data_IF_858260206398
#
_entry.id   IF_858260206398
#
_cell.length_a   1.000
_cell.length_b   1.000
_cell.length_c   1.000
_cell.angle_alpha   90.00
_cell.angle_beta   90.00
_cell.angle_gamma   90.00
#
_symmetry.space_group_name_H-M   'P 1'
#
loop_
_entity.id
_entity.type
_entity.pdbx_description
1 polymer ?
#
# COMPACT_ATOMS: atom_id res chain seq x y z
N UNK A 1 1.54 -18.13 -8.28
CA UNK A 1 0.26 -18.20 -7.85
C UNK A 1 -0.67 -17.08 -8.02
N UNK A 2 0.00 -15.94 -8.18
CA UNK A 2 -0.60 -14.76 -8.21
C UNK A 2 -0.82 -14.13 -9.94
N UNK A 3 -1.88 -13.38 -10.19
CA UNK A 3 -2.05 -13.30 -11.53
C UNK A 3 -1.79 -14.22 -12.69
N UNK A 4 -0.84 -13.98 -13.44
CA UNK A 4 -0.06 -15.22 -14.38
C UNK A 4 0.99 -16.03 -14.17
N UNK A 5 1.68 -15.43 -12.75
CA UNK A 5 2.60 -16.21 -11.92
C UNK A 5 2.45 -17.42 -11.73
N UNK A 6 3.51 -18.47 -11.85
CA UNK A 6 2.87 -19.86 -11.40
C UNK A 6 4.53 -20.86 -11.38
N UNK A 7 3.90 -21.90 -10.79
CA UNK A 7 5.29 -22.86 -10.51
C UNK A 7 4.13 -24.32 -10.79
N UNK A 8 5.11 -25.37 -11.38
CA UNK A 8 5.13 -26.86 -11.64
C UNK A 8 4.92 -27.29 -10.32
N UNK A 9 5.49 -26.84 -9.34
CA UNK A 9 5.72 -27.50 -7.71
C UNK A 9 4.78 -27.08 -6.92
N UNK A 10 3.65 -28.07 -6.86
CA UNK A 10 2.63 -27.68 -5.74
C UNK A 10 3.29 -26.81 -4.72
N UNK A 11 4.30 -27.22 -3.86
CA UNK A 11 4.87 -26.99 -3.01
C UNK A 11 5.12 -25.56 -2.65
N UNK A 12 5.84 -25.02 -3.70
CA UNK A 12 5.68 -23.62 -4.22
C UNK A 12 4.71 -22.83 -4.15
N UNK A 13 3.37 -23.41 -3.61
CA UNK A 13 2.44 -22.42 -3.27
C UNK A 13 1.95 -22.33 -1.91
N UNK A 14 2.85 -22.95 -1.02
CA UNK A 14 2.80 -22.76 0.53
C UNK A 14 4.28 -21.86 0.54
N UNK A 15 3.94 -20.88 1.23
CA UNK A 15 4.72 -19.17 1.03
C UNK A 15 4.72 -18.24 2.22
N UNK A 16 5.41 -17.74 1.74
CA UNK A 16 5.81 -16.51 2.96
C UNK A 16 6.28 -15.43 2.14
N UNK A 17 6.38 -14.15 2.94
CA UNK A 17 7.54 -13.18 2.84
C UNK A 17 8.74 -13.71 2.64
N UNK A 18 9.35 -13.84 3.38
CA UNK A 18 10.76 -14.81 2.93
C UNK A 18 10.87 -15.69 1.87
N UNK A 19 10.06 -16.35 1.35
CA UNK A 19 9.90 -16.76 -0.10
C UNK A 19 9.51 -15.64 -1.28
N UNK A 20 9.22 -15.30 -0.65
CA UNK A 20 8.43 -13.85 -2.03
C UNK A 20 9.95 -13.18 -2.55
N UNK A 21 10.64 -12.54 -1.15
CA UNK A 21 11.73 -11.67 -0.74
C UNK A 21 12.91 -12.99 -1.92
N UNK A 22 13.11 -14.08 -1.91
CA UNK A 22 14.07 -14.90 -2.24
C UNK A 22 14.01 -15.27 -3.14
N UNK A 23 12.49 -15.18 -4.56
CA UNK A 23 11.96 -15.91 -5.31
C UNK A 23 12.33 -14.38 -5.93
N UNK A 24 11.89 -12.92 -6.08
CA UNK A 24 12.04 -11.85 -6.20
C UNK A 24 13.65 -11.18 -6.56
N UNK A 25 14.87 -11.82 -5.56
CA UNK A 25 15.75 -11.68 -6.35
C UNK A 25 16.36 -12.52 -6.93
N UNK A 26 16.26 -13.88 -6.48
CA UNK A 26 16.27 -14.72 -8.14
C UNK A 26 15.76 -13.67 -9.51
N UNK A 27 14.71 -13.40 -9.54
CA UNK A 27 13.63 -12.85 -10.42
C UNK A 27 14.95 -12.00 -11.11
N UNK A 28 15.08 -11.58 -10.04
CA UNK A 28 15.78 -9.68 -10.25
C UNK A 28 17.39 -9.91 -11.11
N UNK A 29 17.77 -11.17 -10.15
CA UNK A 29 19.23 -11.52 -11.06
C UNK A 29 19.00 -11.72 -12.77
N UNK A 30 18.14 -12.75 -12.39
CA UNK A 30 17.62 -13.30 -14.33
C UNK A 30 17.31 -12.24 -14.86
N UNK A 31 16.87 -11.53 -14.85
CA UNK A 31 16.24 -10.10 -14.96
C UNK A 31 17.22 -9.25 -15.79
N UNK A 32 18.46 -9.21 -14.97
CA UNK A 32 19.06 -7.98 -15.70
C UNK A 32 20.53 -8.99 -16.57
N UNK A 33 20.30 -11.14 -16.15
CA UNK A 33 20.87 -11.56 -17.01
C UNK A 33 20.32 -10.71 -19.10
N UNK A 34 18.99 -11.02 -18.86
CA UNK A 34 18.37 -11.02 -20.34
C UNK A 34 18.25 -9.33 -20.44
N UNK A 35 18.18 -8.47 -19.86
CA UNK A 35 18.09 -6.93 -19.77
C UNK A 35 19.47 -6.71 -19.19
N UNK A 36 20.75 -6.52 -19.82
CA UNK A 36 21.81 -5.95 -19.19
C UNK A 36 21.92 -4.75 -19.23
N UNK A 37 21.42 -3.86 -20.10
CA UNK A 37 21.35 -2.50 -20.38
C UNK A 37 20.80 -1.57 -19.35
N UNK A 38 20.19 -2.28 -18.11
CA UNK A 38 19.46 -1.52 -17.09
C UNK A 38 20.43 -1.88 -15.71
N UNK A 39 21.72 -3.02 -15.99
CA UNK A 39 22.27 -3.51 -14.81
C UNK A 39 22.95 -2.01 -13.99
N UNK A 40 23.25 -0.89 -14.79
CA UNK A 40 23.72 0.48 -14.25
C UNK A 40 22.66 1.66 -14.01
N UNK A 41 22.00 1.76 -14.01
CA UNK A 41 20.54 2.15 -13.83
C UNK A 41 20.18 2.78 -12.52
N UNK A 42 19.67 3.37 -12.05
CA UNK A 42 19.61 3.89 -10.33
C UNK A 42 18.32 2.83 -10.55
N UNK A 43 18.25 1.90 -9.22
CA UNK A 43 17.09 1.30 -8.86
C UNK A 43 16.33 1.85 -7.58
N UNK A 44 15.16 1.69 -7.94
CA UNK A 44 14.16 1.81 -6.84
C UNK A 44 13.28 1.26 -6.69
N UNK A 45 13.00 1.15 -5.16
CA UNK A 45 11.50 0.15 -5.44
C UNK A 45 10.46 0.46 -4.61
N UNK A 46 9.28 0.33 -5.20
CA UNK A 46 8.12 0.79 -4.76
C UNK A 46 6.90 -0.07 -4.76
N UNK A 47 6.17 -0.06 -3.25
CA UNK A 47 4.92 -0.91 -3.50
C UNK A 47 3.75 -0.14 -2.83
N UNK A 48 2.58 -0.72 -2.18
CA UNK A 48 1.47 -0.38 -1.66
C UNK A 48 0.97 -1.20 -1.18
N UNK A 49 0.10 -0.86 0.36
CA UNK A 49 -0.29 -1.45 1.34
C UNK A 49 0.83 -3.24 1.92
N UNK A 50 0.57 -4.18 2.01
CA UNK A 50 0.95 -5.14 1.81
C UNK A 50 2.46 -5.44 1.42
N UNK A 51 3.00 -4.16 0.49
CA UNK A 51 4.17 -3.88 0.01
C UNK A 51 4.78 -3.18 1.04
N UNK A 52 4.43 -3.03 1.46
CA UNK A 52 5.33 -2.24 3.10
C UNK A 52 6.06 -3.56 4.33
N UNK A 53 5.17 -5.17 3.50
CA UNK A 53 6.35 -6.36 4.10
C UNK A 53 7.09 -6.17 2.86
N UNK A 54 6.84 -6.64 1.75
CA UNK A 54 7.51 -7.41 0.82
C UNK A 54 8.89 -5.61 0.23
N UNK A 55 8.30 -4.70 0.49
CA UNK A 55 9.88 -3.84 -0.39
C UNK A 55 10.60 -3.92 0.94
N UNK A 56 10.70 -3.37 2.28
CA UNK A 56 11.85 -3.29 3.03
C UNK A 56 12.29 -4.63 3.46
N UNK A 57 11.89 -5.92 2.94
CA UNK A 57 12.75 -7.30 3.06
C UNK A 57 13.12 -7.74 2.23
N UNK A 58 12.53 -7.16 0.74
CA UNK A 58 13.66 -7.11 -0.81
C UNK A 58 14.58 -6.26 -0.38
N UNK A 59 14.51 -5.07 -0.54
CA UNK A 59 15.64 -3.92 -0.16
C UNK A 59 16.58 -4.72 0.86
N UNK A 60 16.47 -5.56 2.00
CA UNK A 60 17.32 -5.85 2.75
C UNK A 60 18.42 -7.54 1.72
N UNK A 61 17.42 -7.91 1.37
CA UNK A 61 17.93 -9.17 0.79
C UNK A 61 18.77 -8.79 -0.23
N UNK A 62 18.80 -7.54 -1.54
CA UNK A 62 19.57 -7.01 -2.08
C UNK A 62 20.84 -6.21 -1.70
N UNK A 63 20.85 -5.39 -0.28
CA UNK A 63 21.66 -5.31 0.58
C UNK A 63 22.57 -6.44 1.15
N UNK A 64 21.94 -7.23 1.33
CA UNK A 64 22.80 -8.33 1.95
C UNK A 64 23.55 -9.52 0.59
N UNK A 65 22.79 -9.67 -0.66
CA UNK A 65 23.21 -9.62 -1.44
C UNK A 65 24.90 -8.49 -2.27
N UNK A 66 24.50 -7.51 -1.96
CA UNK A 66 25.50 -6.70 -2.17
C UNK A 66 27.01 -6.71 -1.63
N UNK A 67 26.30 -6.73 -0.04
CA UNK A 67 27.75 -6.95 1.29
C UNK A 67 28.59 -8.00 0.79
N UNK A 68 27.90 -9.20 0.02
CA UNK A 68 28.19 -10.66 -0.30
C UNK A 68 28.81 -10.52 -1.57
N UNK A 69 28.62 -10.34 -2.47
CA UNK A 69 28.71 -9.98 -4.23
C UNK A 69 30.41 -9.48 -4.29
N UNK A 70 30.74 -10.51 -4.98
CA UNK A 70 32.01 -9.91 -5.81
C UNK A 70 31.91 -9.06 -7.47
N UNK A 71 30.77 -9.71 -7.94
CA UNK A 71 30.17 -9.24 -9.43
C UNK A 71 29.08 -8.19 -9.27
N UNK A 72 27.73 -8.25 -9.77
CA UNK A 72 26.66 -7.69 -9.52
C UNK A 72 26.22 -6.70 -8.41
N UNK A 73 26.50 -5.74 -8.40
CA UNK A 73 25.67 -5.20 -7.31
C UNK A 73 24.09 -4.44 -7.85
N UNK A 74 23.25 -4.11 -7.12
CA UNK A 74 21.81 -3.66 -6.89
C UNK A 74 22.51 -2.33 -6.84
N UNK A 75 21.89 -0.91 -7.75
CA UNK A 75 22.27 0.12 -7.44
C UNK A 75 20.96 0.90 -6.80
N UNK A 76 20.60 0.18 -5.78
CA UNK A 76 19.38 0.93 -4.88
C UNK A 76 19.57 2.47 -4.27
N UNK A 77 18.73 2.79 -4.77
CA UNK A 77 18.40 4.53 -4.90
C UNK A 77 17.65 5.14 -4.26
N UNK A 78 16.32 4.70 -3.79
CA UNK A 78 15.44 4.79 -2.75
C UNK A 78 14.64 3.91 -2.53
N UNK A 79 13.38 4.22 -1.65
CA UNK A 79 12.32 3.26 -1.39
C UNK A 79 11.15 4.23 -1.06
N UNK A 80 10.22 3.77 -1.55
CA UNK A 80 8.77 4.82 -1.57
C UNK A 80 7.39 3.31 -1.37
N UNK A 81 6.80 3.60 -0.18
CA UNK A 81 5.92 2.75 0.02
C UNK A 81 4.74 3.36 0.40
N UNK A 82 3.64 2.79 -0.53
CA UNK A 82 2.19 3.91 -0.12
C UNK A 82 1.16 2.80 1.00
N UNK A 83 0.31 3.96 1.52
CA UNK A 83 -0.10 3.21 2.64
C UNK A 83 -0.19 1.78 3.20
N UNK A 84 1.12 1.92 3.68
CA UNK A 84 1.74 0.68 3.81
C UNK A 84 1.67 -0.03 5.32
N UNK A 85 0.99 -1.41 5.35
CA UNK A 85 1.29 -2.28 6.90
C UNK A 85 2.55 -2.08 7.04
N UNK A 86 3.08 -1.91 8.48
CA UNK A 86 4.20 -2.06 8.82
C UNK A 86 4.76 -2.33 10.08
N UNK A 87 3.31 -2.53 11.17
CA UNK A 87 2.91 -2.75 12.35
C UNK A 87 2.14 -2.97 13.23
N UNK A 88 1.57 -3.95 13.16
CA UNK A 88 -0.21 -4.23 13.86
C UNK A 88 -0.48 -3.65 14.98
N UNK A 89 0.21 -3.20 15.81
CA UNK A 89 -0.12 -2.67 17.00
C UNK A 89 -0.43 -1.05 16.94
N UNK A 90 -0.36 -0.47 16.07
CA UNK A 90 -0.19 0.63 15.38
C UNK A 90 -0.97 0.93 14.20
N UNK A 91 -1.08 0.03 13.20
CA UNK A 91 -1.96 0.34 12.19
C UNK A 91 -3.53 0.09 12.60
N UNK A 92 -3.59 -1.28 12.85
CA UNK A 92 -4.87 -1.73 13.38
C UNK A 92 -5.85 -1.43 13.95
N UNK A 93 -5.31 -0.36 15.47
CA UNK A 93 -5.70 0.59 16.21
C UNK A 93 -5.85 2.20 15.31
N UNK A 94 -5.38 2.20 14.41
CA UNK A 94 -5.95 3.54 13.47
C UNK A 94 -6.87 3.45 12.64
N UNK A 95 -7.20 2.21 12.07
CA UNK A 95 -8.26 2.06 11.30
C UNK A 95 -9.67 2.14 11.98
N UNK A 96 -9.76 1.58 13.25
CA UNK A 96 -11.06 2.16 14.16
C UNK A 96 -10.54 3.50 14.70
N UNK A 97 -9.31 4.34 14.88
CA UNK A 97 -9.72 5.80 15.31
C UNK A 97 -10.26 6.38 13.96
N UNK A 98 -9.71 5.71 12.62
CA UNK A 98 -10.61 6.32 11.63
C UNK A 98 -11.89 5.89 11.00
N UNK A 99 -12.13 5.23 11.51
CA UNK A 99 -13.65 4.74 11.66
C UNK A 99 -14.52 5.89 12.63
N UNK A 100 -14.28 6.33 13.56
CA UNK A 100 -14.77 6.74 14.35
C UNK A 100 -14.60 8.42 14.32
N UNK A 101 -13.21 8.73 14.11
CA UNK A 101 -13.00 10.22 13.62
C UNK A 101 -13.97 10.83 12.47
N UNK A 102 -14.37 10.00 11.60
CA UNK A 102 -15.04 9.84 10.12
C UNK A 102 -16.36 9.59 10.31
N UNK A 103 -16.88 9.55 11.70
CA UNK A 103 -18.48 8.98 11.94
C UNK A 103 -19.09 8.15 11.30
N UNK A 104 -18.25 6.94 10.80
CA UNK A 104 -18.50 5.67 10.65
C UNK A 104 -18.54 4.49 11.52
N UNK A 105 -18.73 5.12 12.69
CA UNK A 105 -18.88 4.23 14.00
C UNK A 105 -19.78 5.09 15.14
N UNK A 106 -20.20 4.55 15.96
CA UNK A 106 -20.83 5.46 17.02
C UNK A 106 -19.72 5.69 18.03
N UNK A 107 -19.98 6.67 19.02
CA UNK A 107 -19.12 6.82 19.87
C UNK A 107 -18.69 5.89 21.01
N UNK A 108 -20.41 5.16 21.41
CA UNK A 108 -19.76 4.51 22.24
C UNK A 108 -18.75 2.57 21.61
N UNK A 109 -18.96 2.44 20.20
CA UNK A 109 -18.47 1.72 19.24
C UNK A 109 -16.83 1.75 19.52
N UNK A 110 -16.79 3.50 19.46
CA UNK A 110 -14.99 3.94 19.00
C UNK A 110 -14.38 3.28 20.64
N UNK A 111 -14.93 4.34 21.26
CA UNK A 111 -14.86 4.31 22.67
C UNK A 111 -14.70 3.27 23.47
N UNK A 112 -15.24 1.87 23.26
CA UNK A 112 -15.20 0.91 23.42
C UNK A 112 -13.95 0.20 22.93
N UNK A 113 -13.60 0.48 21.73
CA UNK A 113 -12.39 -0.27 20.95
C UNK A 113 -11.55 0.63 21.39
N UNK A 114 -10.95 1.87 21.71
CA UNK A 114 -10.49 2.45 22.11
C UNK A 114 -9.46 2.15 23.67
N UNK A 115 -10.70 2.13 24.52
CA UNK A 115 -10.07 2.26 26.17
C UNK A 115 -10.19 0.47 26.02
N UNK A 116 -10.43 -0.32 25.69
CA UNK A 116 -10.65 -1.85 26.56
C UNK A 116 -10.33 -3.12 25.40
N UNK A 117 -9.87 -2.20 24.50
CA UNK A 117 -8.57 -2.95 23.67
C UNK A 117 -7.21 -2.56 23.65
N UNK A 118 -6.56 -3.82 23.89
CA UNK A 118 -5.09 -3.78 24.14
C UNK A 118 -4.62 -4.59 22.44
N UNK A 119 -3.65 -3.81 22.12
CA UNK A 119 -3.39 -3.97 20.38
C UNK A 119 -1.63 -4.51 20.71
N UNK A 120 -1.16 -4.37 21.97
CA UNK A 120 0.50 -4.33 21.53
C UNK A 120 1.02 -6.16 21.63
N UNK A 121 0.29 -7.13 21.65
CA UNK A 121 0.06 -8.56 21.13
C UNK A 121 -0.91 -9.11 20.37
N UNK A 122 -1.46 -7.56 19.17
CA UNK A 122 -2.64 -8.04 18.13
C UNK A 122 -1.55 -8.94 17.23
N UNK A 123 -2.49 -10.20 16.55
CA UNK A 123 -2.32 -11.08 15.95
C UNK A 123 -3.43 -11.04 14.55
N UNK A 124 -2.68 -10.55 13.28
CA UNK A 124 -3.54 -11.01 12.28
C UNK A 124 -4.24 -12.05 11.84
N UNK A 125 -4.33 -13.59 12.71
CA UNK A 125 -4.91 -14.09 12.42
C UNK A 125 -6.13 -14.20 14.04
N UNK A 126 -7.32 -15.23 13.35
CA UNK A 126 -8.38 -15.06 14.05
C UNK A 126 -8.41 -15.91 14.63
N UNK A 127 -9.24 -15.68 15.83
CA UNK A 127 -9.20 -14.98 16.73
C UNK A 127 -7.95 -14.12 16.92
N UNK A 128 -8.19 -12.69 16.86
CA UNK A 128 -6.82 -11.78 16.89
C UNK A 128 -6.65 -11.93 18.84
N UNK A 129 -5.58 -12.02 18.79
CA UNK A 129 -5.04 -12.22 20.25
C UNK A 129 -5.71 -10.99 21.20
N UNK A 130 -6.54 -10.72 21.70
CA UNK A 130 -7.08 -9.30 22.20
C UNK A 130 -8.34 -10.70 23.08
N UNK A 131 -8.78 -9.14 23.85
CA UNK A 131 -10.24 -9.59 24.59
C UNK A 131 -11.24 -10.14 24.03
N UNK A 132 -11.96 -11.10 24.72
CA UNK A 132 -13.37 -11.33 24.22
C UNK A 132 -14.56 -10.07 23.67
N UNK A 133 -14.23 -9.25 24.83
CA UNK A 133 -15.52 -8.12 24.70
C UNK A 133 -14.68 -7.28 23.11
N UNK A 134 -13.30 -6.86 23.14
CA UNK A 134 -12.41 -5.97 22.46
C UNK A 134 -12.89 -6.90 20.59
N UNK A 135 -12.81 -8.05 20.64
CA UNK A 135 -13.20 -8.99 19.59
C UNK A 135 -14.81 -8.61 19.13
N UNK A 136 -15.48 -8.58 20.06
CA UNK A 136 -17.26 -7.97 20.08
C UNK A 136 -17.12 -6.52 19.29
N UNK A 137 -16.15 -5.95 20.03
CA UNK A 137 -16.36 -4.50 19.68
C UNK A 137 -16.18 -4.26 17.86
N UNK A 138 -14.68 -4.93 17.85
CA UNK A 138 -14.13 -4.92 16.27
C UNK A 138 -14.83 -5.71 15.79
N UNK A 139 -16.24 -6.76 15.70
CA UNK A 139 -16.83 -7.15 15.24
C UNK A 139 -17.94 -6.31 14.82
N UNK A 140 -18.78 -5.49 15.77
CA UNK A 140 -19.57 -4.68 15.75
C UNK A 140 -18.89 -3.35 15.16
N UNK A 141 -18.10 -2.87 14.85
CA UNK A 141 -17.55 -1.74 13.86
C UNK A 141 -17.47 -2.08 12.62
N UNK A 142 -17.15 -3.46 12.28
CA UNK A 142 -17.10 -3.87 10.68
C UNK A 142 -18.09 -4.14 10.26
N UNK A 143 -19.20 -4.54 11.11
CA UNK A 143 -20.75 -4.77 11.04
C UNK A 143 -21.26 -3.62 10.53
N UNK A 144 -21.10 -2.40 11.31
CA UNK A 144 -21.76 -1.07 11.29
C UNK A 144 -21.27 -0.46 9.88
N UNK A 145 -19.96 -0.74 9.36
CA UNK A 145 -19.34 0.12 8.18
C UNK A 145 -19.91 -0.88 7.23
N UNK A 146 -20.13 -2.43 7.17
CA UNK A 146 -20.43 -3.16 6.08
C UNK A 146 -20.03 -3.33 4.55
N UNK A 147 -20.72 -3.79 3.86
CA UNK A 147 -20.39 -4.09 2.21
C UNK A 147 -20.54 -2.94 1.42
N UNK A 148 -21.23 -2.00 2.27
CA UNK A 148 -21.82 -0.68 1.50
C UNK A 148 -21.04 0.44 1.41
N UNK A 149 -20.05 0.22 2.12
CA UNK A 149 -18.37 1.46 2.12
C UNK A 149 -17.73 0.56 1.60
N UNK A 150 -17.04 0.81 0.82
CA UNK A 150 -15.47 0.64 0.34
C UNK A 150 -14.19 1.14 1.36
N UNK A 151 -13.86 0.30 1.85
CA UNK A 151 -12.41 0.19 2.54
C UNK A 151 -11.59 0.74 2.23
N UNK A 152 -10.85 0.69 1.20
CA UNK A 152 -9.92 1.06 0.27
C UNK A 152 -10.14 2.55 0.07
N UNK A 153 -11.62 3.43 0.20
CA UNK A 153 -11.87 4.80 -0.85
C UNK A 153 -13.29 5.24 -0.09
N UNK A 154 -13.36 5.65 1.03
CA UNK A 154 -14.70 5.76 1.51
C UNK A 154 -15.45 6.82 1.82
N UNK A 155 -14.82 7.63 0.32
CA UNK A 155 -15.63 8.63 -0.05
C UNK A 155 -16.07 8.16 -1.91
N UNK A 156 -15.78 7.25 -1.71
CA UNK A 156 -16.25 6.51 -3.36
C UNK A 156 -17.86 5.46 -3.20
N UNK A 157 -18.81 5.34 -4.39
CA UNK A 157 -19.64 4.87 -3.88
C UNK A 157 -19.30 3.41 -4.46
N UNK A 158 -20.03 1.91 -3.89
CA UNK A 158 -19.84 0.79 -4.43
C UNK A 158 -20.02 0.69 -5.64
N UNK A 159 -19.40 -0.06 -6.82
CA UNK A 159 -19.93 -1.07 -7.59
C UNK A 159 -20.93 -2.14 -7.66
N UNK A 160 -21.79 -1.15 -8.04
CA UNK A 160 -23.38 -2.57 -8.01
C UNK A 160 -22.61 -3.70 -9.07
N UNK A 161 -23.45 -4.76 -8.72
CA UNK A 161 -23.43 -6.21 -9.58
C UNK A 161 -24.19 -5.78 -10.68
N UNK A 162 -23.59 -6.40 -12.13
CA UNK A 162 -24.14 -5.92 -13.37
C UNK A 162 -26.19 -6.52 -13.03
N UNK A 163 -26.33 -7.17 -12.42
CA UNK A 163 -27.87 -7.45 -12.26
C UNK A 163 -28.75 -6.26 -12.08
N UNK A 164 -28.17 -5.47 -11.10
CA UNK A 164 -28.42 -4.48 -9.89
C UNK A 164 -28.25 -3.33 -10.64
N UNK A 165 -27.07 -3.24 -11.42
CA UNK A 165 -27.03 -1.91 -12.29
C UNK A 165 -28.05 -1.68 -13.52
N UNK A 166 -28.66 -2.90 -14.19
CA UNK A 166 -29.23 -3.26 -14.67
C UNK A 166 -31.20 -3.07 -14.51
N UNK A 167 -31.34 -3.32 -13.21
CA UNK A 167 -32.32 -2.65 -12.77
C UNK A 167 -32.47 -1.54 -12.47
N UNK A 168 -31.52 -0.78 -11.84
CA UNK A 168 -31.53 0.63 -11.48
C UNK A 168 -31.55 1.80 -12.83
N UNK A 169 -30.64 1.13 -14.06
CA UNK A 169 -31.16 1.60 -15.29
C UNK A 169 -32.92 1.60 -15.62
N UNK A 170 -33.10 0.30 -15.86
CA UNK A 170 -34.47 0.42 -15.92
C UNK A 170 -35.38 0.86 -14.99
N UNK A 171 -35.30 1.21 -14.21
CA UNK A 171 -35.74 2.40 -13.02
C UNK A 171 -35.65 3.87 -13.66
N UNK A 172 -35.09 4.20 -13.93
CA UNK A 172 -33.76 5.45 -14.58
C UNK A 172 -33.51 6.08 -12.89
N UNK A 173 -32.89 5.09 -12.02
CA UNK A 173 -32.27 5.44 -10.74
C UNK A 173 -30.59 6.12 -11.13
N UNK A 174 -30.15 5.26 -11.88
CA UNK A 174 -28.67 5.68 -12.64
C UNK A 174 -28.87 6.12 -13.88
N UNK A 175 -29.30 7.34 -13.70
CA UNK A 175 -29.33 8.34 -14.96
C UNK A 175 -27.81 9.14 -14.96
N UNK A 176 -27.00 9.33 -14.77
CA UNK A 176 -25.86 9.89 -14.34
C UNK A 176 -24.20 9.40 -15.00
N UNK A 177 -23.97 9.38 -15.80
CA UNK A 177 -22.54 9.28 -15.96
C UNK A 177 -21.34 9.94 -14.85
N UNK A 178 -21.13 9.80 -13.73
CA UNK A 178 -20.54 10.40 -12.82
C UNK A 178 -18.98 10.44 -13.46
N UNK A 179 -18.39 11.62 -13.41
CA UNK A 179 -17.48 12.25 -13.84
C UNK A 179 -15.70 11.73 -13.15
N UNK A 180 -16.10 10.97 -12.18
CA UNK A 180 -15.45 10.44 -11.14
C UNK A 180 -14.54 9.33 -11.33
N UNK A 181 -14.15 8.67 -10.12
CA UNK A 181 -13.34 7.62 -10.05
C UNK A 181 -13.98 6.21 -10.27
N UNK A 182 -13.60 5.26 -10.93
CA UNK A 182 -14.43 4.36 -11.98
C UNK A 182 -14.33 2.79 -10.67
N UNK A 183 -15.36 3.05 -9.82
CA UNK A 183 -15.64 1.65 -8.82
C UNK A 183 -15.87 0.27 -9.20
N UNK A 184 -15.96 0.48 -10.76
CA UNK A 184 -16.25 -1.11 -11.28
C UNK A 184 -14.89 -1.76 -11.86
N UNK A 185 -13.75 -0.93 -11.55
CA UNK A 185 -12.36 -1.74 -12.18
C UNK A 185 -12.44 -2.60 -12.15
N UNK A 186 -12.23 -3.20 -10.81
CA UNK A 186 -12.13 -4.82 -10.28
C UNK A 186 -12.22 -5.83 -11.52
N UNK A 187 -14.21 -5.23 -12.19
CA UNK A 187 -14.43 -6.52 -12.87
C UNK A 187 -13.97 -6.12 -13.97
N UNK A 188 -14.31 -4.89 -14.68
CA UNK A 188 -13.90 -4.79 -16.17
C UNK A 188 -11.77 -5.27 -16.28
N UNK A 189 -10.80 -4.93 -15.18
CA UNK A 189 -9.42 -5.32 -15.23
C UNK A 189 -9.71 -7.32 -15.38
N UNK A 190 -10.83 -7.64 -14.73
CA UNK A 190 -10.49 -9.23 -14.66
C UNK A 190 -11.31 -10.13 -16.07
N UNK A 191 -12.42 -9.22 -16.75
CA UNK A 191 -12.55 -9.37 -17.86
C UNK A 191 -11.78 -9.05 -19.10
N UNK A 192 -10.89 -8.06 -18.84
CA UNK A 192 -9.96 -7.75 -19.93
C UNK A 192 -8.89 -8.53 -19.84
N UNK A 193 -7.57 -9.23 -18.96
CA UNK A 193 -7.10 -9.88 -18.62
C UNK A 193 -7.31 -11.32 -18.91
N UNK A 194 -8.27 -11.71 -18.93
CA UNK A 194 -8.90 -12.95 -19.29
C UNK A 194 -9.51 -13.35 -20.89
N UNK A 195 -9.10 -12.28 -21.65
CA UNK A 195 -9.04 -12.17 -22.93
C UNK A 195 -8.56 -13.18 -23.75
N UNK A 196 -8.07 -14.29 -24.83
CA UNK A 196 -7.11 -14.49 -25.05
C UNK A 196 -5.95 -13.84 -25.88
N UNK A 197 -6.65 -12.55 -26.65
CA UNK A 197 -5.84 -12.13 -27.57
C UNK A 197 -4.93 -10.96 -26.62
N UNK A 198 -5.41 -10.60 -25.30
CA UNK A 198 -4.79 -9.71 -24.06
C UNK A 198 -3.42 -11.19 -23.40
N UNK A 199 -3.73 -11.79 -23.17
CA UNK A 199 -2.95 -12.95 -23.07
C UNK A 199 -2.35 -12.99 -23.97
N UNK A 200 -2.71 -13.08 -25.49
CA UNK A 200 -1.10 -13.62 -26.63
C UNK A 200 -0.22 -12.64 -26.76
N UNK A 201 -1.36 -11.23 -26.58
CA UNK A 201 -0.16 -10.13 -26.65
C UNK A 201 0.67 -9.51 -25.50
N UNK A 202 0.74 -10.15 -24.29
CA UNK A 202 1.56 -10.22 -23.36
C UNK A 202 1.80 -11.13 -22.91
N UNK A 203 2.25 -12.30 -24.03
CA UNK A 203 2.85 -13.21 -23.80
C UNK A 203 2.71 -14.14 -22.02
N UNK A 204 1.23 -14.23 -21.90
CA UNK A 204 1.00 -14.42 -20.35
C UNK A 204 0.81 -15.95 -20.51
N UNK A 205 0.07 -16.78 -19.47
CA UNK A 205 -0.74 -18.05 -19.54
C UNK A 205 -0.21 -18.91 -20.66
N UNK A 206 0.74 -18.84 -21.08
CA UNK A 206 1.46 -19.88 -22.08
C UNK A 206 1.48 -21.42 -21.30
N UNK A 207 1.40 -22.00 -20.49
CA UNK A 207 1.41 -23.21 -19.80
C UNK A 207 -0.21 -23.23 -19.90
N UNK A 208 -1.46 -22.59 -20.54
CA UNK A 208 -2.65 -23.11 -19.87
C UNK A 208 -3.08 -23.64 -18.83
N UNK A 209 -3.22 -22.26 -17.65
CA UNK A 209 -3.04 -22.21 -16.19
C UNK A 209 -4.49 -22.75 -16.08
N UNK A 210 -4.70 -23.58 -14.52
CA UNK A 210 -5.72 -23.98 -14.69
C UNK A 210 -6.64 -23.26 -14.04
N UNK A 211 -6.51 -22.04 -13.96
CA UNK A 211 -6.83 -20.62 -12.83
C UNK A 211 -7.33 -19.49 -14.30
N UNK A 212 -8.56 -18.61 -14.13
CA UNK A 212 -8.55 -17.45 -14.93
C UNK A 212 -7.74 -16.78 -14.32
N UNK A 213 -6.77 -15.42 -14.75
CA UNK A 213 -6.55 -13.97 -14.16
C UNK A 213 -6.95 -13.60 -13.32
N UNK A 214 -7.01 -13.03 -11.85
CA UNK A 214 -7.50 -12.58 -10.95
C UNK A 214 -6.61 -11.08 -10.57
N UNK A 215 -6.94 -10.31 -9.54
CA UNK A 215 -6.36 -9.28 -8.95
C UNK A 215 -5.84 -10.15 -7.87
N UNK A 216 -5.91 -10.82 -6.82
CA UNK A 216 -5.79 -11.37 -5.72
C UNK A 216 -5.75 -13.05 -6.11
N UNK A 217 -5.00 -13.48 -5.15
CA UNK A 217 -4.57 -15.44 -5.04
C UNK A 217 -5.68 -15.65 -4.22
N UNK A 218 -5.96 -16.99 -4.87
CA UNK A 218 -6.99 -17.71 -3.62
C UNK A 218 -6.31 -19.19 -3.64
N UNK A 219 -5.19 -18.98 -4.45
CA UNK A 219 -4.66 -20.06 -4.80
C UNK A 219 -3.38 -20.69 -3.69
N UNK A 220 -2.77 -19.92 -3.29
CA UNK A 220 -1.86 -19.20 -2.33
C UNK A 220 -2.11 -19.83 -0.85
N UNK A 221 -1.31 -20.94 -0.22
CA UNK A 221 -1.27 -20.98 1.12
C UNK A 221 -0.16 -20.28 1.81
N UNK A 222 -0.91 -19.01 1.94
CA UNK A 222 0.36 -17.69 2.42
C UNK A 222 0.55 -17.77 3.59
N UNK A 223 1.38 -17.41 4.24
CA UNK A 223 1.54 -17.56 6.11
C UNK A 223 0.85 -16.56 6.52
N UNK A 224 0.29 -17.52 7.67
CA UNK A 224 -0.67 -16.32 8.45
C UNK A 224 0.14 -15.96 9.45
N UNK A 225 1.04 -15.94 9.95
CA UNK A 225 2.26 -15.51 11.29
C UNK A 225 2.83 -14.36 10.39
N UNK A 226 3.05 -13.92 9.03
CA UNK A 226 4.00 -12.96 8.40
C UNK A 226 3.72 -11.20 8.52
N UNK A 227 2.04 -11.27 9.05
CA UNK A 227 1.74 -9.85 8.96
C UNK A 227 1.61 -9.46 10.32
N UNK A 228 2.41 -10.51 10.44
CA UNK A 228 2.11 -10.03 12.48
C UNK A 228 4.36 -9.50 12.86
N UNK A 229 4.96 -9.15 11.42
CA UNK A 229 6.40 -8.96 11.63
C UNK A 229 6.11 -7.37 11.21
N UNK A 230 7.08 -7.08 12.66
CA UNK A 230 7.28 -5.78 12.80
C UNK A 230 8.54 -5.26 11.62
N UNK A 231 8.51 -4.24 10.99
CA UNK A 231 8.71 -4.08 9.30
C UNK A 231 10.18 -2.53 10.26
N UNK A 232 9.72 -1.92 11.02
CA UNK A 232 10.52 -0.78 11.39
C UNK A 232 11.70 -1.19 11.31
N UNK A 233 12.64 -2.35 12.09
CA UNK A 233 13.83 -2.13 12.20
C UNK A 233 14.39 -2.60 10.48
N UNK A 234 13.30 -3.22 9.35
CA UNK A 234 14.41 -3.53 8.08
C UNK A 234 14.32 -2.07 7.42
N UNK A 235 13.54 -1.30 7.91
CA UNK A 235 13.95 0.62 7.28
C UNK A 235 14.71 0.78 7.84
N UNK A 236 14.52 0.96 9.15
CA UNK A 236 15.88 1.17 10.01
C UNK A 236 17.12 0.87 9.08
N UNK A 237 17.98 -0.06 8.96
CA UNK A 237 18.80 -0.96 8.36
C UNK A 237 18.72 -0.66 7.04
N UNK A 238 17.88 -0.08 6.13
CA UNK A 238 17.52 0.57 4.65
C UNK A 238 18.41 1.89 4.85
N UNK A 239 17.57 2.63 5.81
CA UNK A 239 18.35 3.88 6.04
C UNK A 239 19.32 4.27 6.61
N UNK A 240 19.72 3.43 7.81
CA UNK A 240 21.85 3.39 7.83
C UNK A 240 22.34 2.82 6.75
N UNK A 241 22.20 2.24 5.43
CA UNK A 241 22.33 2.26 4.28
C UNK A 241 22.91 3.57 3.68
N UNK A 242 22.21 4.50 3.84
CA UNK A 242 22.32 5.57 3.00
C UNK A 242 20.60 5.70 1.77
N UNK A 243 20.03 4.74 1.85
CA UNK A 243 19.08 4.72 1.13
C UNK A 243 17.85 5.71 1.69
N UNK A 244 17.19 6.72 1.05
CA UNK A 244 16.31 7.58 1.51
C UNK A 244 15.08 6.64 0.67
N UNK A 245 14.03 6.64 2.46
CA UNK A 245 12.46 6.24 2.38
C UNK A 245 11.51 7.28 2.72
N UNK A 246 10.73 7.22 1.60
CA UNK A 246 9.49 8.02 1.50
C UNK A 246 8.30 6.97 2.32
N UNK A 247 7.93 7.10 3.18
CA UNK A 247 5.96 6.61 3.08
C UNK A 247 5.25 7.68 2.62
N UNK A 248 4.27 7.22 2.21
CA UNK A 248 2.90 8.37 1.67
C UNK A 248 1.46 7.44 1.82
N UNK A 249 0.93 7.81 2.18
CA UNK A 249 -0.37 7.79 2.78
C UNK A 249 -1.44 8.51 2.16
N UNK A 250 -2.90 7.83 1.27
CA UNK A 250 -3.97 9.12 1.16
C UNK A 250 -4.99 9.01 2.13
N UNK A 251 -5.64 10.39 2.52
CA UNK A 251 -6.03 10.66 3.28
C UNK A 251 -7.25 10.40 3.56
N UNK A 252 -7.88 8.94 2.59
CA UNK A 252 -9.44 8.72 2.93
C UNK A 252 -9.08 6.97 2.92
N UNK A 253 -7.90 6.53 2.98
CA UNK A 253 -7.93 5.25 3.43
C UNK A 253 -8.07 4.65 4.66
N UNK A 254 -9.19 3.67 4.85
CA UNK A 254 -9.07 3.46 6.05
C UNK A 254 -8.74 2.22 6.35
N UNK A 255 -8.14 1.20 5.68
CA UNK A 255 -7.29 0.20 6.27
C UNK A 255 -6.09 -0.03 6.41
N UNK A 256 -5.13 0.80 6.10
CA UNK A 256 -4.18 1.11 6.32
C UNK A 256 -3.82 2.39 6.54
N UNK A 257 -4.65 3.20 7.78
CA UNK A 257 -4.88 4.89 7.64
C UNK A 257 -3.60 5.72 7.93
N UNK A 258 -3.67 6.77 7.41
CA UNK A 258 -2.79 7.95 7.67
C UNK A 258 -1.88 8.00 9.36
N UNK A 259 -3.09 7.46 10.02
CA UNK A 259 -2.60 7.78 11.74
C UNK A 259 -1.48 6.58 11.85
N UNK A 260 -1.41 5.40 11.51
CA UNK A 260 -0.76 4.53 11.61
C UNK A 260 0.88 4.69 11.33
N UNK A 261 0.71 5.13 9.86
CA UNK A 261 1.69 5.73 9.13
C UNK A 261 2.74 6.54 9.32
N UNK A 262 1.89 7.29 10.11
CA UNK A 262 2.40 9.09 10.39
C UNK A 262 3.10 8.85 12.05
N UNK A 263 2.19 7.98 12.48
CA UNK A 263 3.04 7.41 13.83
C UNK A 263 4.26 6.63 13.60
N UNK A 264 4.24 5.55 12.90
CA UNK A 264 5.09 4.56 13.03
C UNK A 264 6.22 5.18 12.44
N UNK A 265 6.31 6.36 11.24
CA UNK A 265 7.32 7.06 10.47
C UNK A 265 7.98 8.11 12.06
N UNK A 266 7.21 8.57 12.65
CA UNK A 266 7.92 9.59 13.83
C UNK A 266 8.43 8.80 14.67
N UNK A 267 7.93 7.12 15.02
CA UNK A 267 8.64 6.17 15.96
C UNK A 267 9.81 5.95 15.29
N UNK A 268 10.31 5.78 14.06
CA UNK A 268 11.53 5.16 13.40
C UNK A 268 12.31 6.54 13.70
N UNK A 269 11.71 7.69 13.52
CA UNK A 269 12.32 9.26 13.31
C UNK A 269 13.36 9.26 14.34
N UNK A 270 12.35 8.94 15.71
CA UNK A 270 13.08 9.24 17.03
C UNK A 270 14.29 8.06 17.47
N UNK A 271 14.00 6.41 16.85
CA UNK A 271 15.06 5.57 17.05
C UNK A 271 16.07 5.72 16.47
N UNK A 272 15.88 6.38 15.24
CA UNK A 272 17.20 7.14 14.57
C UNK A 272 17.55 8.09 15.00
N UNK A 273 17.21 8.89 15.81
CA UNK A 273 17.76 10.53 16.56
C UNK A 273 17.56 11.11 15.62
N UNK A 274 16.61 11.28 14.30
CA UNK A 274 16.57 12.01 13.28
C UNK A 274 16.01 13.42 13.77
N UNK A 275 16.67 14.44 13.59
CA UNK A 275 15.66 15.97 13.73
C UNK A 275 14.94 16.09 12.44
N UNK A 276 13.60 16.83 12.71
CA UNK A 276 12.83 17.35 11.82
C UNK A 276 13.65 18.42 10.80
N UNK A 277 14.31 18.31 9.52
CA UNK A 277 14.29 18.59 8.24
C UNK A 277 13.29 19.48 7.64
N UNK A 278 12.71 19.48 7.57
CA UNK A 278 11.15 19.64 7.00
C UNK A 278 10.27 19.55 8.02
N UNK A 279 9.64 20.41 8.02
CA UNK A 279 8.63 20.40 9.84
C UNK A 279 6.96 20.52 8.65
N UNK A 280 6.47 19.82 9.41
CA UNK A 280 5.02 19.38 9.18
C UNK A 280 4.24 20.38 8.40
N UNK A 281 3.83 20.73 7.20
CA UNK A 281 3.54 21.53 6.30
C UNK A 281 2.32 21.19 4.98
N UNK A 282 1.73 21.73 4.56
CA UNK A 282 1.81 21.47 3.21
C UNK A 282 2.53 21.65 2.08
N UNK A 283 2.44 20.54 1.14
CA UNK A 283 2.77 20.14 -0.33
C UNK A 283 1.75 21.16 -1.29
N UNK A 284 2.16 21.09 -1.98
CA UNK A 284 1.32 22.28 -3.75
C UNK A 284 1.51 21.07 -4.90
N UNK A 285 0.31 21.59 -5.26
CA UNK A 285 0.72 20.91 -6.77
C UNK A 285 -0.79 21.78 -7.40
N UNK A 286 -0.23 22.37 -8.62
CA UNK A 286 -1.10 22.97 -9.43
C UNK A 286 -1.90 24.49 -9.15
N UNK A 287 -1.63 24.94 -8.01
CA UNK A 287 -2.06 25.93 -7.25
C UNK A 287 -3.01 25.74 -5.70
N UNK A 288 -2.70 24.35 -5.67
CA UNK A 288 -3.71 23.93 -4.61
C UNK A 288 -3.05 22.79 -3.83
N UNK A 289 -3.43 22.81 -2.57
CA UNK A 289 -2.62 21.82 -1.47
C UNK A 289 -2.98 20.09 -2.04
N UNK A 290 -1.38 19.78 -2.37
CA UNK A 290 -1.67 18.17 -2.83
C UNK A 290 -1.44 17.43 -1.49
N UNK A 291 -1.36 17.64 -0.55
CA UNK A 291 -1.63 16.97 1.10
C UNK A 291 -0.47 17.89 1.80
N UNK A 292 -0.03 16.75 2.65
CA UNK A 292 0.80 17.56 3.87
C UNK A 292 2.46 16.54 4.04
N UNK A 293 3.32 17.26 4.38
CA UNK A 293 4.79 16.39 4.51
C UNK A 293 5.61 16.58 5.47
N UNK A 294 6.33 15.64 6.21
CA UNK A 294 7.75 16.07 6.57
C UNK A 294 8.51 15.64 6.21
N UNK A 295 9.97 15.86 6.45
CA UNK A 295 11.25 15.22 6.49
C UNK A 295 12.27 15.19 7.62
N UNK A 296 12.29 13.96 8.07
CA UNK A 296 13.39 13.76 8.97
C UNK A 296 15.04 13.35 8.50
N UNK A 297 15.84 14.14 9.00
CA UNK A 297 17.34 13.24 8.24
C UNK A 297 17.69 13.53 7.19
N UNK A 298 16.62 13.97 5.92
CA UNK A 298 16.58 14.39 4.59
C UNK A 298 16.87 12.51 4.14
N UNK A 299 16.59 11.99 4.51
CA UNK A 299 16.50 10.31 4.77
C UNK A 299 15.14 9.82 4.59
N UNK A 300 14.16 10.24 5.49
CA UNK A 300 13.17 9.71 5.86
C UNK A 300 11.92 10.94 5.58
N UNK A 301 10.93 10.28 4.91
CA UNK A 301 9.82 10.92 4.59
C UNK A 301 8.28 10.76 4.95
N UNK A 302 7.52 11.54 5.37
CA UNK A 302 6.32 10.78 5.49
C UNK A 302 5.23 12.19 4.74
N UNK A 303 4.48 11.72 3.97
CA UNK A 303 3.74 12.35 2.79
C UNK A 303 2.15 11.75 2.93
N UNK A 304 0.97 12.70 3.12
CA UNK A 304 -0.28 12.43 2.75
C UNK A 304 -0.16 12.89 1.42
N UNK A 305 -1.19 12.73 0.50
CA UNK A 305 -1.79 12.73 -0.87
C UNK A 305 -3.16 12.86 -0.35
N UNK A 306 -3.39 14.30 -0.53
CA UNK A 306 -5.12 15.11 -0.32
C UNK A 306 -6.34 14.37 -1.33
N UNK A 307 -7.62 13.94 -1.30
CA UNK A 307 -8.46 13.35 -1.46
C UNK A 307 -8.03 12.00 -1.89
N UNK A 308 -6.97 11.31 -1.84
CA UNK A 308 -6.50 9.87 -2.18
C UNK A 308 -7.00 9.14 -1.19
N UNK A 309 -6.83 7.71 -1.48
CA UNK A 309 -7.39 6.68 -0.07
C UNK A 309 -6.26 5.51 -0.82
N UNK A 310 -6.84 4.15 -0.38
CA UNK A 310 -5.33 3.11 -0.56
C UNK A 310 -4.90 3.09 -1.58
N UNK A 311 -5.33 3.36 -2.65
CA UNK A 311 -4.58 3.38 -4.17
C UNK A 311 -4.33 4.64 -4.77
N UNK A 312 -3.01 5.03 -3.93
CA UNK A 312 -3.01 6.72 -4.36
C UNK A 312 -2.78 7.18 -5.82
N UNK A 313 -1.94 6.47 -6.43
CA UNK A 313 -1.93 6.72 -7.90
C UNK A 313 -3.59 6.87 -8.84
N UNK A 314 -4.25 5.79 -7.96
CA UNK A 314 -6.09 5.73 -8.60
C UNK A 314 -6.50 6.66 -8.49
N UNK A 315 -6.26 7.08 -7.00
CA UNK A 315 -7.85 8.34 -6.54
C UNK A 315 -7.23 9.65 -7.16
N UNK A 316 -5.86 9.31 -6.76
CA UNK A 316 -5.36 11.22 -7.57
C UNK A 316 -3.81 11.09 -8.36
N UNK A 317 -4.30 10.51 -9.40
CA UNK A 317 -2.97 10.37 -10.41
C UNK A 317 -2.14 11.33 -10.87
N UNK A 318 -2.90 12.63 -10.64
CA UNK A 318 -2.08 13.98 -11.06
C UNK A 318 -0.99 14.37 -9.41
N UNK A 319 -1.43 14.26 -8.90
CA UNK A 319 -0.92 14.37 -7.38
C UNK A 319 -0.01 13.33 -7.02
N UNK A 320 -0.39 12.01 -7.26
CA UNK A 320 0.43 10.96 -7.09
C UNK A 320 1.84 10.95 -8.03
N UNK A 321 1.43 11.67 -9.46
CA UNK A 321 2.49 11.30 -10.05
C UNK A 321 4.02 12.97 -9.93
N UNK A 322 3.60 13.54 -9.41
CA UNK A 322 3.92 14.71 -8.64
C UNK A 322 4.58 14.12 -7.82
N UNK A 323 4.46 13.51 -6.70
CA UNK A 323 5.41 12.89 -5.85
C UNK A 323 6.36 11.94 -6.30
N UNK A 324 5.59 11.06 -6.93
CA UNK A 324 6.68 10.12 -7.31
C UNK A 324 7.83 10.70 -8.25
N UNK A 325 7.49 11.55 -8.93
CA UNK A 325 8.31 12.44 -9.64
C UNK A 325 9.74 13.07 -8.75
N UNK A 326 9.52 13.14 -7.66
CA UNK A 326 9.58 14.32 -6.61
C UNK A 326 10.75 13.31 -5.84
N UNK A 327 10.38 12.16 -5.43
CA UNK A 327 10.76 10.57 -5.26
C UNK A 327 12.07 10.43 -5.95
N UNK A 328 11.91 10.23 -7.48
CA UNK A 328 12.61 9.61 -8.01
C UNK A 328 14.10 10.62 -8.82
N UNK A 329 13.66 11.80 -8.44
CA UNK A 329 14.96 12.98 -9.01
C UNK A 329 15.20 13.53 -7.55
N UNK A 330 14.99 12.84 -6.59
CA UNK A 330 15.57 13.28 -4.86
C UNK A 330 15.57 14.68 -4.95
N UNK A 331 13.87 14.90 -5.38
CA UNK A 331 13.39 16.77 -5.05
C UNK A 331 12.39 16.78 -3.83
N UNK A 332 12.59 17.61 -2.60
CA UNK A 332 11.71 17.99 -2.04
C UNK A 332 10.07 18.27 -2.45
N UNK A 333 9.05 18.13 -1.94
CA UNK A 333 7.61 18.30 -2.32
C UNK A 333 7.89 19.85 -2.30
N UNK A 334 7.09 20.63 -3.34
CA UNK A 334 6.60 22.15 -3.11
C UNK A 334 6.01 22.42 -2.18
N UNK A 335 6.87 23.40 -1.60
CA UNK A 335 6.31 24.29 -0.18
C UNK A 335 5.40 25.35 -0.89
N UNK A 336 5.46 26.17 -1.31
CA UNK A 336 4.90 27.03 -2.41
C UNK A 336 3.99 26.55 -3.52
N UNK A 337 3.17 27.99 -4.38
CA UNK A 337 2.44 27.41 -5.57
C UNK A 337 2.62 29.17 -6.33
N UNK A 338 2.48 28.95 -7.42
CA UNK A 338 2.39 29.70 -8.45
C UNK A 338 1.02 29.89 -9.25
N UNK A 339 0.69 30.82 -9.63
CA UNK A 339 0.24 32.14 -8.86
C UNK A 339 -0.46 31.93 -7.14
N UNK A 340 0.21 32.75 -6.76
CA UNK A 340 -0.03 33.03 -4.91
C UNK A 340 -1.72 33.13 -5.01
N UNK A 341 -3.00 33.23 -4.06
CA UNK A 341 -3.92 33.37 -3.53
C UNK A 341 -3.89 34.61 -4.13
N UNK A 342 -3.21 35.36 -3.39
CA UNK A 342 -2.56 36.52 -2.88
C UNK A 342 -2.39 37.62 -4.37
N UNK A 343 -1.80 36.91 -5.40
CA UNK A 343 -1.26 37.43 -6.54
C UNK A 343 -1.88 37.95 -7.96
#
# INVERSE_FOLDING_TARGET
GVGWSYSNTTSDYTCGDASAARDMHIFMLKWYEKFPAFKSRDFFLTGESYAGHYIPQLAVAFLDHNAHSTGFKFNIKGIAIGNPLLKLDRDVPATYEFFWSHGMISDEVGLAIMNKCDFDDYTFASPHNVTNSCNQAISEANSIVGDYINSYDVILDVCYPSIVEQELRLRKMAAKISVGIDVCMTYERRFYFNLPEVQKALHANRTNLPFGWSMCSFVLNYSETDGNINILPLLKRIIQNHIPVWVFSGDQDSVVPLLGSRTLVRELAHDLHFKITVPYNAWFHKGQVGGWVTEYGNLLTFATVRGAAHMVPYAQPSRALHLFSSFVRGRRLPNATRPSIYD
#
